data_IF_674106388271
#
_entry.id   IF_674106388271
#
_cell.length_a   1.000
_cell.length_b   1.000
_cell.length_c   1.000
_cell.angle_alpha   90.00
_cell.angle_beta   90.00
_cell.angle_gamma   90.00
#
_symmetry.space_group_name_H-M   'P 1'
#
loop_
_entity.id
_entity.type
_entity.pdbx_description
1 polymer ?
#
# COMPACT_ATOMS: atom_id res chain seq x y z
N UNK A 1 -37.29 -12.00 -29.36
CA UNK A 1 -36.30 -11.43 -28.38
C UNK A 1 -34.68 -12.00 -28.37
N UNK A 2 -34.00 -12.30 -29.71
CA UNK A 2 -32.58 -12.70 -29.52
C UNK A 2 -31.56 -11.79 -30.42
N UNK A 3 -31.72 -10.58 -30.53
CA UNK A 3 -31.06 -9.27 -31.25
C UNK A 3 -30.32 -8.32 -30.43
N UNK A 4 -30.79 -8.18 -29.32
CA UNK A 4 -29.89 -6.98 -28.12
C UNK A 4 -28.31 -7.46 -27.84
N UNK A 5 -28.14 -8.98 -27.37
CA UNK A 5 -27.24 -9.66 -26.92
C UNK A 5 -26.07 -9.51 -27.74
N UNK A 6 -25.79 -9.33 -29.00
CA UNK A 6 -24.82 -9.63 -29.67
C UNK A 6 -23.81 -8.02 -29.67
N UNK A 7 -25.38 -6.83 -29.48
CA UNK A 7 -24.70 -5.33 -29.78
C UNK A 7 -23.85 -5.10 -28.35
N UNK A 8 -23.99 -5.68 -27.55
CA UNK A 8 -23.34 -5.25 -26.43
C UNK A 8 -21.74 -6.30 -26.24
N UNK A 9 -21.53 -6.83 -26.24
CA UNK A 9 -20.38 -7.29 -26.79
C UNK A 9 -19.40 -7.04 -27.74
N UNK A 10 -20.54 -6.39 -28.76
CA UNK A 10 -19.17 -5.78 -29.77
C UNK A 10 -18.72 -4.47 -29.12
N UNK A 11 -19.42 -3.75 -28.57
CA UNK A 11 -18.99 -2.12 -27.72
C UNK A 11 -18.13 -2.63 -26.60
N UNK A 12 -17.88 -3.82 -26.06
CA UNK A 12 -16.99 -3.81 -24.79
C UNK A 12 -15.70 -4.23 -25.85
N UNK A 13 -15.54 -4.88 -26.96
CA UNK A 13 -14.28 -5.28 -27.40
C UNK A 13 -13.81 -3.99 -28.34
N UNK A 14 -14.45 -3.00 -28.45
CA UNK A 14 -14.06 -1.73 -29.57
C UNK A 14 -13.16 -1.05 -28.34
N UNK A 15 -13.56 -0.64 -27.04
CA UNK A 15 -12.25 -0.32 -26.43
C UNK A 15 -10.76 -0.42 -26.26
N UNK A 16 -10.22 -1.36 -26.79
CA UNK A 16 -9.32 -2.36 -26.16
C UNK A 16 -7.83 -1.92 -27.39
N UNK A 17 -7.77 -0.55 -28.23
CA UNK A 17 -7.04 0.33 -28.71
C UNK A 17 -6.39 1.58 -27.93
N UNK A 18 -5.76 1.56 -27.04
CA UNK A 18 -4.91 2.83 -26.56
C UNK A 18 -3.79 2.30 -26.09
N UNK A 19 -2.60 2.08 -26.64
CA UNK A 19 -1.48 1.68 -26.09
C UNK A 19 -0.98 2.81 -24.86
N UNK A 20 -1.01 2.21 -23.89
CA UNK A 20 -0.38 3.05 -22.50
C UNK A 20 0.75 2.00 -22.25
N UNK A 21 1.83 2.95 -22.46
CA UNK A 21 2.91 2.31 -21.55
C UNK A 21 3.30 2.97 -20.19
N UNK A 22 3.03 1.74 -19.19
CA UNK A 22 3.27 2.49 -17.63
C UNK A 22 4.88 3.10 -17.90
N UNK A 23 4.60 4.15 -17.42
CA UNK A 23 5.58 5.14 -17.46
C UNK A 23 7.11 4.95 -16.52
N UNK A 24 6.38 3.95 -15.57
CA UNK A 24 7.51 3.54 -14.21
C UNK A 24 7.29 2.04 -13.32
N UNK A 25 7.73 1.29 -13.44
CA UNK A 25 7.20 0.03 -12.70
C UNK A 25 6.60 0.49 -11.42
N UNK A 26 5.74 0.33 -10.82
CA UNK A 26 5.17 0.08 -9.32
C UNK A 26 5.79 0.37 -8.36
N UNK A 27 5.93 1.68 -7.55
CA UNK A 27 6.71 1.65 -5.89
C UNK A 27 6.03 0.93 -5.16
N UNK A 28 5.03 0.64 -5.08
CA UNK A 28 4.53 -0.47 -4.42
C UNK A 28 3.35 -1.18 -5.06
N UNK A 29 3.25 -2.37 -4.78
CA UNK A 29 1.56 -3.26 -5.48
C UNK A 29 0.28 -2.63 -4.88
N UNK A 30 -0.81 -2.92 -4.00
CA UNK A 30 -1.43 -2.05 -3.56
C UNK A 30 -0.57 -1.11 -2.07
N UNK A 31 -0.21 -1.53 -1.04
CA UNK A 31 0.25 -1.43 0.02
C UNK A 31 1.80 -2.31 0.19
N UNK A 32 2.36 -3.06 -0.19
CA UNK A 32 3.32 -3.86 -0.39
C UNK A 32 4.06 -3.17 -1.19
N UNK A 33 5.79 -2.82 -0.77
CA UNK A 33 6.97 -2.13 -1.26
C UNK A 33 6.72 -3.39 -2.48
N UNK A 34 7.41 -2.83 -4.06
CA UNK A 34 7.91 -3.57 -5.01
C UNK A 34 9.33 -3.62 -5.20
N UNK A 35 10.07 -3.95 -5.97
CA UNK A 35 11.19 -3.87 -6.79
C UNK A 35 11.34 -3.05 -7.37
N UNK A 36 10.56 -2.24 -7.87
CA UNK A 36 10.41 -1.17 -8.80
C UNK A 36 10.71 0.16 -7.77
N UNK A 37 12.07 1.22 -8.78
CA UNK A 37 12.30 2.64 -8.47
C UNK A 37 12.15 3.27 -9.19
N UNK A 38 12.32 4.38 -9.17
CA UNK A 38 12.01 5.61 -10.25
C UNK A 38 13.55 6.10 -11.01
N UNK A 39 12.87 6.25 -12.25
CA UNK A 39 14.16 6.76 -12.99
C UNK A 39 14.75 8.04 -12.35
N UNK A 40 16.29 8.47 -12.96
CA UNK A 40 16.42 9.46 -12.76
C UNK A 40 16.01 10.67 -12.97
N UNK A 41 15.93 11.87 -12.48
CA UNK A 41 14.99 13.00 -12.76
C UNK A 41 13.44 13.06 -13.18
N UNK A 42 12.32 11.71 -12.37
CA UNK A 42 11.38 11.29 -12.61
C UNK A 42 10.72 11.92 -11.00
N UNK A 43 9.37 12.17 -10.90
CA UNK A 43 8.78 12.67 -9.70
C UNK A 43 7.46 12.01 -9.79
N UNK A 44 6.82 11.67 -8.78
CA UNK A 44 5.16 10.76 -8.37
C UNK A 44 4.44 11.25 -7.61
N UNK A 45 3.71 12.31 -7.91
CA UNK A 45 2.43 12.39 -6.83
C UNK A 45 1.12 11.57 -6.76
N UNK A 46 1.20 11.37 -5.54
CA UNK A 46 0.12 10.29 -5.04
C UNK A 46 -0.55 11.09 -4.44
N UNK A 47 -1.81 10.71 -4.21
CA UNK A 47 -2.76 11.00 -3.83
C UNK A 47 -3.98 9.85 -3.16
N UNK A 48 -3.61 9.29 -1.75
CA UNK A 48 -4.73 8.09 -1.19
C UNK A 48 -5.60 8.77 -0.51
N UNK A 49 -7.38 8.47 -1.07
CA UNK A 49 -8.30 8.80 -0.36
C UNK A 49 -8.42 7.29 0.44
N UNK A 50 -9.01 7.67 1.59
CA UNK A 50 -8.53 6.93 2.81
C UNK A 50 -10.24 6.94 3.16
N UNK A 51 -10.49 5.97 4.44
CA UNK A 51 -11.68 5.92 5.06
C UNK A 51 -12.47 7.48 5.76
N UNK A 52 -13.20 7.70 5.97
CA UNK A 52 -13.66 8.58 6.69
C UNK A 52 -13.26 10.14 6.47
N UNK A 53 -13.48 9.68 4.99
CA UNK A 53 -12.72 11.59 3.96
C UNK A 53 -10.95 11.84 4.15
N UNK A 54 -10.26 10.62 4.94
CA UNK A 54 -8.74 10.93 5.00
C UNK A 54 -8.12 11.19 3.70
N UNK A 55 -7.22 11.65 3.39
CA UNK A 55 -6.16 12.20 2.47
C UNK A 55 -4.79 11.70 2.77
N UNK A 56 -4.34 10.83 2.23
CA UNK A 56 -2.50 10.82 2.12
C UNK A 56 -2.01 10.91 0.81
N UNK A 57 -1.60 12.44 0.74
CA UNK A 57 -0.62 12.78 -0.47
C UNK A 57 0.89 12.36 -0.18
N UNK A 58 1.46 11.78 -0.98
CA UNK A 58 2.86 10.85 -1.23
C UNK A 58 3.69 11.98 -2.17
N UNK A 59 4.84 12.26 -2.12
CA UNK A 59 5.70 13.11 -3.07
C UNK A 59 6.76 11.63 -3.21
N UNK A 60 7.59 10.96 -4.15
CA UNK A 60 8.46 10.47 -4.50
C UNK A 60 9.22 11.09 -5.78
N UNK A 61 10.46 10.50 -5.73
CA UNK A 61 11.56 11.65 -6.76
C UNK A 61 12.64 10.39 -7.35
N UNK A 62 13.22 10.14 -8.19
CA UNK A 62 14.07 9.50 -8.68
C UNK A 62 15.39 10.08 -8.56
N UNK A 63 16.28 10.17 -7.35
CA UNK A 63 17.39 10.53 -7.84
C UNK A 63 18.48 10.12 -8.42
N UNK A 64 18.58 9.07 -8.94
CA UNK A 64 19.33 7.85 -9.63
C UNK A 64 18.41 6.77 -9.91
N UNK A 65 18.77 6.04 -11.32
CA UNK A 65 17.98 5.12 -11.50
C UNK A 65 17.72 3.62 -10.29
N UNK A 66 18.66 3.77 -9.27
CA UNK A 66 18.73 2.93 -8.26
C UNK A 66 17.91 3.61 -6.72
N UNK A 67 17.96 4.62 -6.87
CA UNK A 67 17.66 5.62 -5.74
C UNK A 67 16.30 6.24 -6.07
N UNK A 68 15.35 5.93 -4.64
CA UNK A 68 14.08 6.92 -4.84
C UNK A 68 13.99 7.36 -3.30
N UNK A 69 13.61 8.52 -3.44
CA UNK A 69 13.29 8.92 -1.87
C UNK A 69 11.66 9.80 -2.19
N UNK A 70 11.34 9.55 -1.15
CA UNK A 70 9.38 9.81 -0.63
C UNK A 70 9.39 10.73 0.26
N UNK A 71 7.72 10.91 0.58
CA UNK A 71 7.57 11.87 1.77
C UNK A 71 6.23 11.60 1.54
N UNK A 72 5.47 11.55 2.37
CA UNK A 72 4.17 11.61 3.05
C UNK A 72 3.44 12.33 4.23
N UNK A 73 1.70 12.73 4.04
CA UNK A 73 1.51 13.15 5.17
C UNK A 73 0.52 13.42 5.33
N UNK A 74 -0.38 12.82 6.30
CA UNK A 74 -1.55 12.11 6.30
C UNK A 74 -2.71 13.10 7.29
N UNK A 75 -3.51 13.51 6.48
CA UNK A 75 -4.97 14.29 7.03
C UNK A 75 -5.91 14.16 7.23
N UNK A 76 -6.64 13.32 8.56
CA UNK A 76 -7.64 12.90 8.70
C UNK A 76 -8.97 13.77 8.09
N UNK A 77 -10.53 13.29 7.80
CA UNK A 77 -11.47 14.27 7.99
C UNK A 77 -11.73 15.33 7.16
N UNK A 78 -10.56 15.35 5.88
CA UNK A 78 -9.93 16.57 4.77
C UNK A 78 -11.47 16.39 3.97
N UNK A 79 -12.36 15.39 3.76
CA UNK A 79 -13.09 15.23 2.68
C UNK A 79 -14.25 15.14 3.96
N UNK A 80 -15.58 16.25 4.17
CA UNK A 80 -16.42 15.75 4.84
C UNK A 80 -16.83 17.44 5.53
N UNK A 81 -18.08 17.25 6.65
CA UNK A 81 -18.49 18.50 7.55
C UNK A 81 -17.53 18.35 8.83
N UNK A 82 -16.36 17.47 9.21
CA UNK A 82 -15.78 17.72 10.17
C UNK A 82 -14.13 18.33 10.15
N UNK A 83 -13.64 18.89 11.38
CA UNK A 83 -12.49 19.71 11.34
C UNK A 83 -11.78 18.86 10.68
N UNK A 84 -10.83 19.11 9.80
CA UNK A 84 -9.72 18.25 9.35
C UNK A 84 -8.80 18.33 10.63
N UNK A 85 -8.06 17.28 10.19
CA UNK A 85 -6.75 16.74 11.38
C UNK A 85 -5.47 16.44 10.82
N UNK A 86 -4.58 16.69 11.83
CA UNK A 86 -3.30 16.07 11.30
C UNK A 86 -2.89 15.02 11.49
N UNK A 87 -2.88 13.26 10.93
CA UNK A 87 -2.54 12.61 11.14
C UNK A 87 -1.59 11.99 12.59
N UNK A 88 -0.37 12.47 11.88
CA UNK A 88 0.58 12.85 12.61
C UNK A 88 1.48 14.13 12.33
N UNK A 89 1.75 14.57 13.31
CA UNK A 89 2.56 16.13 13.26
C UNK A 89 4.00 15.90 11.96
N UNK A 90 4.59 14.81 11.90
CA UNK A 90 5.87 14.88 11.34
C UNK A 90 5.33 14.13 10.34
N UNK A 91 5.84 14.84 9.03
CA UNK A 91 5.86 14.15 7.44
C UNK A 91 6.47 12.75 7.98
N UNK A 92 6.17 12.12 6.93
CA UNK A 92 6.72 10.53 7.13
C UNK A 92 7.68 10.19 6.10
N UNK A 93 8.69 9.65 5.49
CA UNK A 93 9.88 9.13 5.16
C UNK A 93 10.07 7.88 4.18
N UNK A 94 9.83 8.36 2.99
CA UNK A 94 10.14 6.42 1.89
C UNK A 94 11.39 6.57 1.39
N UNK A 95 11.94 5.37 1.43
CA UNK A 95 13.45 5.49 0.64
C UNK A 95 13.72 4.03 0.45
N UNK A 96 14.11 4.04 -1.23
CA UNK A 96 13.92 2.83 -2.13
C UNK A 96 15.67 3.09 -2.62
N UNK A 97 16.21 1.76 -1.99
CA UNK A 97 17.50 1.44 -3.35
C UNK A 97 17.61 -0.04 -3.52
N UNK A 98 17.74 0.21 -5.02
CA UNK A 98 17.95 -1.06 -5.56
C UNK A 98 19.14 -1.93 -5.81
N UNK A 99 19.54 -2.93 -5.51
CA UNK A 99 20.52 -3.36 -5.31
C UNK A 99 21.09 -4.07 -6.55
N UNK A 100 20.51 -4.71 -7.25
CA UNK A 100 19.75 -5.53 -8.14
C UNK A 100 18.65 -5.04 -9.46
N UNK A 101 19.00 -5.53 -10.61
CA UNK A 101 18.21 -4.90 -11.49
C UNK A 101 17.28 -6.48 -11.53
N UNK A 102 16.23 -6.29 -11.97
CA UNK A 102 15.74 -7.66 -13.02
C UNK A 102 16.05 -8.22 -14.20
N UNK A 103 16.26 -9.12 -14.90
CA UNK A 103 16.77 -9.65 -15.63
C UNK A 103 15.89 -10.71 -16.44
N UNK A 104 16.55 -11.65 -16.95
CA UNK A 104 15.41 -13.18 -17.17
C UNK A 104 15.86 -13.45 -16.15
N UNK A 105 16.45 -14.39 -15.74
CA UNK A 105 17.15 -15.13 -14.66
C UNK A 105 17.52 -14.94 -13.30
N UNK A 106 16.90 -13.21 -13.19
CA UNK A 106 17.21 -12.69 -12.20
C UNK A 106 16.43 -11.53 -11.46
N UNK A 107 15.27 -11.57 -10.44
CA UNK A 107 14.82 -10.83 -9.78
C UNK A 107 15.44 -9.61 -9.91
N UNK A 108 14.34 -8.47 -9.31
CA UNK A 108 15.07 -7.32 -9.09
C UNK A 108 14.67 -7.36 -7.56
N UNK A 109 16.05 -6.73 -6.93
CA UNK A 109 16.40 -6.73 -5.47
C UNK A 109 16.36 -5.53 -5.15
N UNK A 110 15.57 -4.87 -4.23
CA UNK A 110 15.34 -3.59 -2.99
C UNK A 110 15.68 -3.36 -1.95
N UNK A 111 16.51 -2.86 -1.11
CA UNK A 111 16.22 -2.69 0.23
C UNK A 111 15.75 -1.26 0.28
N UNK A 112 14.66 -1.21 1.33
CA UNK A 112 14.04 0.31 1.37
C UNK A 112 14.27 0.55 3.26
N UNK A 113 13.46 1.97 3.35
CA UNK A 113 12.73 2.01 4.42
C UNK A 113 11.50 3.32 4.33
N UNK A 114 10.58 3.00 4.91
CA UNK A 114 9.26 3.74 5.28
C UNK A 114 8.30 3.64 5.68
N UNK A 115 8.45 4.72 6.70
CA UNK A 115 7.88 5.53 7.97
C UNK A 115 6.14 5.35 8.34
N UNK A 116 5.63 4.83 6.84
CA UNK A 116 4.28 5.62 6.97
C UNK A 116 3.47 4.18 7.11
N UNK A 117 2.80 3.82 8.21
CA UNK A 117 1.69 3.22 8.53
C UNK A 117 0.37 3.27 7.63
N UNK A 118 -0.76 2.31 8.07
CA UNK A 118 -1.80 2.55 7.79
C UNK A 118 -2.72 2.90 8.98
N UNK A 119 -3.82 3.34 9.01
CA UNK A 119 -4.82 3.58 9.68
C UNK A 119 -4.29 5.39 10.24
N UNK A 120 -4.88 5.59 11.36
CA UNK A 120 -4.49 6.46 12.54
C UNK A 120 -3.36 6.54 13.42
N UNK A 121 -2.20 7.00 13.59
CA UNK A 121 -1.54 7.40 14.37
C UNK A 121 -1.94 7.32 15.54
N UNK A 122 -1.35 7.14 16.70
CA UNK A 122 -2.36 7.01 17.76
C UNK A 122 -0.44 7.22 18.78
N UNK A 123 -0.54 7.91 19.74
CA UNK A 123 0.62 8.32 20.92
C UNK A 123 0.61 7.51 21.73
N UNK A 124 -1.31 7.67 22.41
CA UNK A 124 -1.69 6.90 23.53
C UNK A 124 -2.76 6.24 23.36
N UNK A 125 -3.34 4.98 23.96
CA UNK A 125 -5.15 4.39 23.72
C UNK A 125 -4.88 4.18 25.55
N UNK A 126 -6.42 3.74 25.22
CA UNK A 126 -6.61 3.62 26.86
C UNK A 126 -6.68 1.62 26.60
N UNK A 127 -6.32 0.79 28.06
CA UNK A 127 -5.98 -0.52 27.81
C UNK A 127 -7.75 -0.73 28.58
N UNK A 128 -8.23 -1.47 27.98
CA UNK A 128 -9.76 -2.28 28.36
C UNK A 128 -9.14 -3.63 28.87
N UNK A 129 -8.43 -4.35 28.61
CA UNK A 129 -8.52 -5.93 28.74
C UNK A 129 -7.89 -6.21 30.54
N UNK A 130 -8.31 -7.21 31.40
CA UNK A 130 -8.88 -7.33 32.44
C UNK A 130 -7.68 -7.90 33.38
N UNK A 131 -7.09 -6.87 34.06
CA UNK A 131 -6.29 -6.54 35.31
C UNK A 131 -6.49 -4.78 35.86
N UNK A 132 -5.08 -4.94 36.60
CA UNK A 132 -5.03 -3.44 37.24
C UNK A 132 -4.75 -2.43 36.45
N UNK A 133 -5.55 -1.79 35.73
CA UNK A 133 -5.34 -0.68 34.68
C UNK A 133 -6.26 -0.24 33.79
N UNK A 134 -7.45 -1.05 33.87
CA UNK A 134 -8.37 -0.91 32.88
C UNK A 134 -8.65 0.78 32.92
N UNK A 135 -8.80 1.10 31.88
CA UNK A 135 -9.06 2.41 31.48
C UNK A 135 -7.56 3.33 31.68
N UNK A 136 -6.22 3.47 31.91
CA UNK A 136 -5.43 3.50 31.89
C UNK A 136 -4.95 4.19 30.23
N UNK A 137 -4.00 5.38 30.00
CA UNK A 137 -3.79 5.98 29.01
C UNK A 137 -2.34 4.99 28.93
N UNK A 138 -2.14 4.54 27.77
CA UNK A 138 -0.78 4.04 27.94
C UNK A 138 -0.20 4.57 26.32
N UNK A 139 1.14 4.76 26.22
CA UNK A 139 1.91 5.60 25.45
C UNK A 139 2.27 4.38 24.48
N UNK A 140 1.60 4.17 22.93
CA UNK A 140 1.85 3.00 22.29
C UNK A 140 2.44 3.86 20.88
N UNK A 141 2.50 5.07 20.41
CA UNK A 141 3.01 5.57 19.58
C UNK A 141 3.46 4.91 17.90
N UNK A 142 2.31 4.75 17.69
CA UNK A 142 2.20 3.94 16.40
C UNK A 142 0.87 4.12 15.78
N UNK A 143 0.67 3.68 14.24
CA UNK A 143 -0.27 3.33 13.28
C UNK A 143 -0.63 2.52 13.70
N UNK A 144 -2.30 2.54 13.25
CA UNK A 144 -3.03 0.98 13.44
C UNK A 144 -2.64 0.06 12.65
N UNK A 145 -1.99 0.00 12.09
CA UNK A 145 -0.87 -1.24 10.96
C UNK A 145 -0.02 -0.50 10.88
N UNK A 146 1.21 -1.03 11.90
CA UNK A 146 2.53 -0.80 11.69
C UNK A 146 3.01 -0.15 10.38
N UNK A 147 4.02 0.72 10.23
CA UNK A 147 4.89 1.04 9.47
C UNK A 147 5.68 0.09 8.54
N UNK A 148 5.93 -0.44 7.10
CA UNK A 148 7.16 -1.14 7.10
C UNK A 148 8.37 -1.22 7.90
N UNK A 149 9.23 -0.18 8.40
CA UNK A 149 10.18 -0.15 8.76
C UNK A 149 11.22 -0.35 7.63
N UNK A 150 12.17 -0.97 8.52
CA UNK A 150 13.31 -1.18 7.14
C UNK A 150 12.76 -2.64 6.41
N UNK A 151 12.82 -2.59 5.03
CA UNK A 151 12.40 -3.81 4.24
C UNK A 151 13.60 -4.31 3.25
N UNK A 152 13.26 -5.37 2.83
CA UNK A 152 13.93 -5.91 1.60
C UNK A 152 12.64 -6.40 0.87
N UNK A 153 13.05 -6.79 -0.57
CA UNK A 153 11.90 -7.13 -1.23
C UNK A 153 12.61 -7.58 -2.81
N UNK A 154 12.31 -8.95 -3.00
CA UNK A 154 12.60 -9.33 -4.30
C UNK A 154 11.40 -9.10 -5.64
N UNK A 155 10.92 -8.78 -6.63
CA UNK A 155 10.53 -8.74 -7.55
C UNK A 155 10.62 -9.42 -9.11
N UNK A 156 9.82 -10.02 -9.67
CA UNK A 156 10.12 -10.74 -10.81
C UNK A 156 9.16 -10.82 -11.66
N UNK A 157 9.17 -10.39 -13.06
CA UNK A 157 8.13 -10.32 -14.10
C UNK A 157 8.40 -11.27 -15.53
N UNK A 158 7.10 -11.83 -15.24
CA UNK A 158 7.13 -12.81 -16.74
C UNK A 158 5.98 -12.47 -17.77
N UNK A 159 6.33 -12.60 -19.25
CA UNK A 159 5.32 -12.51 -20.10
C UNK A 159 4.20 -13.18 -20.41
N UNK A 160 3.38 -13.75 -19.07
CA UNK A 160 2.46 -14.69 -19.93
C UNK A 160 0.61 -14.42 -19.77
N UNK A 161 0.41 -14.38 -21.29
CA UNK A 161 -1.04 -13.32 -21.81
C UNK A 161 -1.03 -12.20 -21.22
N UNK A 162 -0.45 -10.82 -21.10
CA UNK A 162 0.48 -9.94 -20.90
C UNK A 162 1.17 -9.88 -19.42
N UNK A 163 1.70 -9.14 -18.67
CA UNK A 163 2.94 -9.11 -17.56
C UNK A 163 1.82 -9.93 -16.52
N UNK A 164 2.88 -10.46 -15.97
CA UNK A 164 2.79 -11.27 -14.45
C UNK A 164 3.82 -10.40 -13.75
N UNK A 165 3.24 -10.03 -12.58
CA UNK A 165 4.45 -9.68 -11.46
C UNK A 165 4.25 -10.69 -9.92
N UNK A 166 5.42 -10.92 -9.66
CA UNK A 166 5.51 -11.84 -7.99
C UNK A 166 6.36 -10.87 -7.39
N UNK A 167 5.86 -10.51 -5.86
CA UNK A 167 6.92 -9.73 -4.94
C UNK A 167 6.44 -10.71 -3.70
N UNK A 168 7.80 -10.74 -3.21
CA UNK A 168 7.99 -11.41 -2.06
C UNK A 168 9.04 -10.75 -1.14
N UNK A 169 8.49 -10.48 0.13
CA UNK A 169 9.86 -9.49 0.91
C UNK A 169 9.39 -9.61 2.37
N UNK A 170 10.55 -8.92 3.32
CA UNK A 170 10.50 -9.24 4.71
C UNK A 170 10.51 -7.12 4.75
N UNK A 171 10.53 -7.60 6.61
CA UNK A 171 9.94 -5.87 6.66
C UNK A 171 10.57 -6.43 8.08
N UNK A 172 10.75 -4.72 8.75
CA UNK A 172 11.29 -5.07 10.85
C UNK A 172 11.14 -3.70 10.68
N UNK A 173 9.69 -3.37 11.20
CA UNK A 173 10.12 -2.34 12.29
C UNK A 173 10.47 -2.14 13.82
N UNK A 174 11.09 -1.14 14.10
CA UNK A 174 12.15 -0.95 15.05
C UNK A 174 11.82 0.51 16.49
N UNK A 175 10.33 1.05 15.60
CA UNK A 175 9.75 2.39 16.68
C UNK A 175 8.89 2.23 16.81
N UNK A 176 7.62 1.51 16.12
CA UNK A 176 6.30 1.28 16.31
C UNK A 176 5.78 -0.04 17.66
N UNK A 177 6.88 -0.64 18.52
CA UNK A 177 7.14 -1.87 18.80
C UNK A 177 7.40 -1.21 20.48
N UNK A 178 6.34 -0.53 20.95
CA UNK A 178 5.89 -0.18 22.15
C UNK A 178 4.61 -1.14 23.14
N UNK A 179 4.23 -1.51 21.79
CA UNK A 179 3.07 -2.85 22.08
C UNK A 179 4.09 -4.57 22.59
N UNK A 180 5.16 -4.22 22.59
CA UNK A 180 5.95 -5.23 22.83
C UNK A 180 6.36 -6.57 21.66
N UNK A 181 5.25 -6.09 20.76
CA UNK A 181 5.60 -7.15 19.66
C UNK A 181 6.96 -6.38 18.61
N UNK A 182 7.92 -6.97 18.33
CA UNK A 182 9.08 -7.11 17.47
C UNK A 182 9.65 -7.41 16.54
N UNK A 183 8.16 -8.76 16.13
CA UNK A 183 8.82 -9.89 15.17
C UNK A 183 8.87 -9.44 13.39
N UNK A 184 9.90 -9.97 13.08
CA UNK A 184 10.39 -10.20 11.53
C UNK A 184 9.11 -9.78 11.19
N UNK A 185 8.41 -9.48 10.04
CA UNK A 185 7.33 -9.03 9.43
C UNK A 185 7.40 -9.80 7.78
N UNK A 186 6.63 -10.70 6.96
CA UNK A 186 6.61 -11.29 6.21
C UNK A 186 5.50 -10.65 4.74
N UNK A 187 5.81 -10.52 3.80
CA UNK A 187 5.05 -9.72 2.92
C UNK A 187 4.55 -10.67 1.36
N UNK A 188 3.81 -11.10 0.53
CA UNK A 188 4.06 -11.64 -0.72
C UNK A 188 2.49 -10.86 -1.76
N UNK A 189 3.04 -10.67 -2.86
CA UNK A 189 1.75 -10.21 -3.99
C UNK A 189 2.04 -10.70 -5.05
N UNK A 190 0.82 -10.57 -6.18
CA UNK A 190 1.00 -10.14 -7.74
C UNK A 190 0.04 -9.69 -8.29
N UNK A 191 0.59 -9.27 -9.50
CA UNK A 191 -0.23 -8.45 -10.17
C UNK A 191 -0.30 -9.23 -11.61
N UNK A 192 -1.15 -8.40 -12.23
CA UNK A 192 -1.72 -9.67 -12.97
C UNK A 192 -2.53 -8.32 -14.34
N UNK A 193 -1.69 -8.32 -15.69
CA UNK A 193 -2.18 -7.31 -16.38
C UNK A 193 -3.39 -7.94 -17.16
N UNK A 194 -4.53 -7.09 -17.39
CA UNK A 194 -5.90 -7.88 -17.85
C UNK A 194 -5.44 -7.42 -19.31
N UNK A 195 -5.27 -6.30 -19.12
CA UNK A 195 -4.99 -5.40 -20.90
C UNK A 195 -4.04 -4.64 -20.93
N UNK A 196 -3.85 -3.68 -21.59
CA UNK A 196 -2.91 -2.30 -21.52
C UNK A 196 -2.72 -1.24 -20.47
N UNK A 197 -4.28 -1.19 -20.20
CA UNK A 197 -5.02 -0.30 -18.93
C UNK A 197 -5.30 -0.33 -18.10
N UNK A 198 -5.44 -1.70 -17.88
CA UNK A 198 -6.15 -2.44 -16.64
C UNK A 198 -5.34 -3.61 -16.05
N UNK A 199 -4.74 -3.20 -14.91
CA UNK A 199 -3.99 -4.64 -14.26
C UNK A 199 -5.33 -5.02 -12.74
N UNK A 200 -5.32 -6.29 -12.39
CA UNK A 200 -5.61 -6.80 -10.87
C UNK A 200 -4.33 -6.58 -10.12
N UNK A 201 -4.50 -6.74 -8.63
CA UNK A 201 -3.47 -6.83 -7.71
C UNK A 201 -3.97 -7.76 -6.93
N UNK A 202 -3.50 -8.22 -5.82
CA UNK A 202 -3.72 -8.91 -4.84
C UNK A 202 -2.41 -8.98 -4.21
N UNK A 203 -2.52 -8.89 -3.00
CA UNK A 203 -1.20 -9.39 -1.71
C UNK A 203 -1.54 -9.56 -0.50
N UNK A 204 -0.96 -10.45 0.00
CA UNK A 204 -0.43 -10.76 1.69
C UNK A 204 0.35 -9.90 2.36
N UNK A 205 -0.37 -9.71 3.41
CA UNK A 205 0.78 -8.68 4.76
C UNK A 205 0.67 -9.98 5.77
N UNK A 206 1.78 -10.81 6.24
CA UNK A 206 1.09 -11.68 6.76
C UNK A 206 1.18 -11.16 8.93
N UNK A 207 1.54 -9.54 8.69
CA UNK A 207 1.39 -9.08 10.09
C UNK A 207 2.05 -9.58 11.52
N UNK A 208 2.99 -10.27 11.43
CA UNK A 208 3.42 -10.87 12.28
C UNK A 208 4.00 -10.13 13.52
N UNK A 209 4.34 -9.04 13.16
CA UNK A 209 5.11 -7.74 14.08
C UNK A 209 3.63 -6.88 14.26
N UNK A 210 1.70 -7.67 14.26
CA UNK A 210 1.26 -6.32 14.48
C UNK A 210 0.39 -7.59 15.09
N UNK A 211 0.64 -8.99 15.77
CA UNK A 211 -0.30 -10.12 16.34
C UNK A 211 0.04 -10.69 17.90
N UNK A 212 0.74 -9.69 18.26
CA UNK A 212 0.59 -10.14 19.67
C UNK A 212 -0.50 -9.27 20.88
N UNK A 213 -1.88 -9.33 21.12
CA UNK A 213 -2.31 -8.83 22.25
C UNK A 213 -1.56 -9.27 23.51
N UNK A 214 -0.60 -8.29 23.69
CA UNK A 214 -0.53 -7.94 24.69
C UNK A 214 -1.33 -7.57 26.16
N UNK A 215 -2.09 -6.46 25.57
CA UNK A 215 -3.04 -5.15 26.02
C UNK A 215 -4.26 -5.52 24.77
N UNK A 216 -5.60 -5.64 25.37
CA UNK A 216 -6.95 -5.01 24.72
C UNK A 216 -6.96 -3.78 24.75
N UNK A 217 -6.64 -3.14 23.46
CA UNK A 217 -6.78 -1.59 23.01
C UNK A 217 -8.16 -1.42 22.95
N UNK A 218 -8.71 -0.20 22.93
CA UNK A 218 -9.92 0.22 22.56
C UNK A 218 -9.99 0.74 20.96
N UNK A 219 -9.27 0.98 20.46
CA UNK A 219 -8.81 1.57 19.45
C UNK A 219 -8.09 1.09 18.60
N UNK A 220 -7.30 0.16 18.74
CA UNK A 220 -6.50 -0.19 17.87
C UNK A 220 -6.75 -1.50 17.16
N UNK A 221 -7.04 -1.98 16.37
CA UNK A 221 -7.40 -3.21 15.52
C UNK A 221 -6.42 -3.80 15.06
N UNK A 222 -5.68 -4.54 16.29
CA UNK A 222 -4.82 -5.65 16.01
C UNK A 222 -4.81 -7.00 14.65
N UNK A 223 -3.87 -7.15 13.71
CA UNK A 223 -4.21 -8.12 13.20
C UNK A 223 -4.45 -9.09 13.97
N UNK A 224 -5.42 -10.26 14.10
CA UNK A 224 -5.93 -11.10 14.84
C UNK A 224 -5.12 -12.90 14.36
N UNK A 225 -3.67 -12.11 14.37
CA UNK A 225 -2.43 -13.20 13.53
C UNK A 225 -3.26 -14.27 12.40
N UNK A 226 -4.00 -13.36 11.66
CA UNK A 226 -4.73 -13.60 10.38
C UNK A 226 -4.04 -13.04 9.02
N UNK A 227 -2.96 -12.13 9.29
CA UNK A 227 -2.65 -11.26 8.81
C UNK A 227 -3.60 -10.08 7.76
N UNK A 228 -3.03 -9.45 6.87
CA UNK A 228 -4.21 -8.62 5.72
C UNK A 228 -3.74 -9.31 4.60
N UNK A 229 -5.44 -9.70 3.82
CA UNK A 229 -5.56 -9.96 2.56
C UNK A 229 -5.92 -8.91 1.76
N UNK A 230 -5.23 -8.07 0.72
CA UNK A 230 -5.50 -6.61 -0.19
C UNK A 230 -5.88 -7.23 -1.42
N UNK A 231 -7.01 -6.19 -2.43
CA UNK A 231 -6.69 -6.47 -3.65
C UNK A 231 -7.52 -5.48 -3.87
N UNK A 232 -6.88 -5.04 -5.37
CA UNK A 232 -7.15 -3.79 -6.14
C UNK A 232 -7.24 -4.08 -7.58
N UNK A 233 -8.13 -3.14 -8.13
CA UNK A 233 -7.85 -2.96 -9.70
C UNK A 233 -7.12 -1.61 -10.23
N UNK A 234 -6.42 -1.56 -10.81
CA UNK A 234 -5.65 -0.84 -11.51
C UNK A 234 -5.81 -0.21 -12.66
N UNK A 235 -6.23 1.06 -13.16
CA UNK A 235 -6.39 1.69 -14.42
C UNK A 235 -5.52 2.58 -14.88
N UNK A 236 -4.68 2.65 -15.88
CA UNK A 236 -4.07 3.28 -16.46
C UNK A 236 -4.81 4.09 -17.61
N UNK A 237 -5.07 5.48 -16.97
CA UNK A 237 -6.05 6.46 -17.69
C UNK A 237 -5.21 7.05 -18.95
N UNK A 238 -4.08 7.27 -18.51
CA UNK A 238 -3.05 8.26 -19.43
C UNK A 238 -1.68 7.41 -19.48
N UNK A 239 -0.61 8.10 -20.08
CA UNK A 239 0.98 7.69 -19.86
C UNK A 239 1.47 8.35 -18.66
N UNK A 240 0.58 9.00 -17.90
CA UNK A 240 1.12 9.57 -16.75
C UNK A 240 0.17 9.67 -15.69
N UNK A 241 -1.25 9.40 -16.00
CA UNK A 241 -2.27 9.12 -15.06
C UNK A 241 -2.75 7.83 -14.62
N UNK A 242 -2.55 7.72 -13.32
CA UNK A 242 -3.02 6.25 -13.10
C UNK A 242 -3.86 6.27 -11.93
N UNK A 243 -5.41 4.97 -11.87
CA UNK A 243 -6.09 5.22 -10.73
C UNK A 243 -6.31 3.74 -10.44
N UNK A 244 -6.43 3.86 -8.92
CA UNK A 244 -6.54 2.42 -8.38
C UNK A 244 -7.62 2.46 -7.37
N UNK A 245 -8.45 1.34 -7.11
CA UNK A 245 -9.41 1.26 -6.35
C UNK A 245 -8.81 -0.20 -5.65
N UNK A 246 -8.69 -0.24 -4.14
CA UNK A 246 -8.38 -0.68 -3.57
C UNK A 246 -9.20 -1.35 -2.18
N UNK A 247 -9.10 -2.79 -2.33
CA UNK A 247 -10.17 -3.34 -0.84
C UNK A 247 -8.87 -4.49 0.12
N UNK A 248 -9.44 -3.48 1.23
CA UNK A 248 -7.77 -3.37 2.44
C UNK A 248 -8.77 -4.44 3.46
N UNK A 249 -8.18 -5.49 3.47
CA UNK A 249 -7.91 -6.05 4.80
C UNK A 249 -9.69 -7.04 4.68
N UNK A 250 -9.78 -7.72 3.49
CA UNK A 250 -10.35 -8.59 2.86
C UNK A 250 -11.17 -9.86 3.57
N UNK A 251 -10.05 -9.88 4.55
CA UNK A 251 -10.07 -11.13 5.40
C UNK A 251 -11.05 -10.99 6.80
N UNK A 252 -10.75 -9.67 6.92
CA UNK A 252 -11.20 -9.10 7.88
C UNK A 252 -10.66 -9.48 9.65
N UNK A 253 -9.40 -9.52 9.24
CA UNK A 253 -8.30 -9.09 10.43
C UNK A 253 -8.05 -8.31 11.39
N UNK A 254 -8.67 -7.09 11.23
CA UNK A 254 -9.18 -5.80 11.84
C UNK A 254 -11.05 -6.27 12.33
N UNK A 255 -11.11 -5.32 13.46
CA UNK A 255 -12.27 -5.54 14.19
C UNK A 255 -13.06 -4.96 13.37
N UNK A 256 -13.12 -4.64 12.24
CA UNK A 256 -14.31 -3.71 11.31
C UNK A 256 -14.87 -5.08 10.75
N UNK A 257 -16.25 -4.46 10.43
CA UNK A 257 -17.54 -5.12 9.93
C UNK A 257 -17.58 -5.28 8.76
N UNK A 258 -17.07 -4.55 7.88
CA UNK A 258 -16.38 -4.34 6.47
C UNK A 258 -15.11 -4.06 6.26
N UNK A 259 -15.05 -4.24 5.18
CA UNK A 259 -13.92 -4.15 4.18
C UNK A 259 -13.34 -2.63 4.02
N UNK A 260 -12.33 -2.10 3.68
CA UNK A 260 -11.78 -0.57 3.83
C UNK A 260 -11.61 -0.21 2.51
N UNK A 261 -12.72 0.39 1.78
CA UNK A 261 -12.16 0.55 0.07
C UNK A 261 -11.28 2.34 0.44
N UNK A 262 -10.25 1.66 -0.92
CA UNK A 262 -9.15 3.38 -0.87
C UNK A 262 -9.29 3.74 -2.52
N UNK A 263 -9.38 4.88 -2.64
CA UNK A 263 -8.84 5.43 -4.18
C UNK A 263 -7.86 5.82 -4.40
N UNK A 264 -6.45 5.67 -4.91
CA UNK A 264 -5.25 5.87 -4.97
C UNK A 264 -5.26 6.82 -6.82
N UNK A 265 -4.79 7.93 -6.93
CA UNK A 265 -4.96 8.83 -7.77
C UNK A 265 -3.03 8.77 -7.98
N UNK A 266 -2.16 8.44 -8.91
CA UNK A 266 -1.34 8.46 -9.43
C UNK A 266 -0.72 9.54 -10.51
N UNK A 267 0.08 10.11 -10.30
CA UNK A 267 0.38 10.98 -11.69
C UNK A 267 2.17 10.91 -11.76
N UNK A 268 2.71 10.51 -12.61
CA UNK A 268 3.90 10.65 -12.61
C UNK A 268 4.82 10.81 -13.86
N UNK A 269 6.06 11.83 -13.67
CA UNK A 269 6.24 12.59 -14.92
C UNK A 269 7.84 12.62 -14.94
N UNK A 270 8.44 13.44 -16.12
CA UNK A 270 10.08 13.34 -16.00
C UNK A 270 10.51 14.86 -15.98
N UNK A 271 11.31 15.31 -15.42
CA UNK A 271 12.05 16.66 -15.46
C UNK A 271 12.32 17.37 -16.93
#
# INVERSE_FOLDING_TARGET
MRKITTGFFIILVSIIFTQSEHPYPPLNLVSIPTGGTMPRGSYTIEILLQKEGGVLPKLAVGLTNHFTIGMSYGIKKMIGVDKPEVNRSKPEVQIKYRLFEETESRPAIVIGLDTQGKGDYRDSVKAIGGGIGVGRLEEVNRYNQKAWGLYFVMSKNWEFLGNFGAHLGLSKNSWENTDGDDDLDFFFGFDKEINRSFAFLIEYDAAMNDNQEKYEWDEISFGRGSGYLNAAFRWTMATNLLIEISFNDINKSTKADYTNREIKIMYSEMF
#
